data_IF_633215507617
#
_entry.id   IF_633215507617
#
_cell.length_a   1.000
_cell.length_b   1.000
_cell.length_c   1.000
_cell.angle_alpha   90.00
_cell.angle_beta   90.00
_cell.angle_gamma   90.00
#
_symmetry.space_group_name_H-M   'P 1'
#
loop_
_entity.id
_entity.type
_entity.pdbx_description
1 polymer ?
#
# COMPACT_ATOMS: atom_id res chain seq x y z
N UNK A 1 -3.24 -21.08 -14.50
CA UNK A 1 -2.85 -20.75 -12.63
C UNK A 1 -1.67 -21.20 -12.82
N UNK A 2 -0.74 -20.42 -11.90
CA UNK A 2 0.81 -20.45 -11.88
C UNK A 2 1.31 -20.49 -10.66
N UNK A 3 1.28 -21.45 -9.85
CA UNK A 3 1.72 -21.87 -8.58
C UNK A 3 2.85 -22.31 -8.79
N UNK A 4 3.85 -21.62 -8.22
CA UNK A 4 5.41 -22.88 -8.31
C UNK A 4 5.57 -22.72 -6.97
N UNK A 5 6.81 -23.76 -6.61
CA UNK A 5 7.39 -23.52 -5.42
C UNK A 5 8.50 -22.21 -5.60
N UNK A 6 8.04 -20.93 -5.15
CA UNK A 6 9.23 -19.85 -5.54
C UNK A 6 8.58 -18.76 -4.56
N UNK A 7 9.28 -17.73 -4.53
CA UNK A 7 9.05 -16.84 -3.60
C UNK A 7 7.97 -15.64 -4.55
N UNK A 8 7.77 -15.69 -5.17
CA UNK A 8 6.62 -15.33 -5.98
C UNK A 8 5.20 -15.23 -5.29
N UNK A 9 5.00 -17.06 -5.51
CA UNK A 9 3.86 -17.09 -4.90
C UNK A 9 3.67 -17.44 -3.73
N UNK A 10 4.77 -17.23 -2.45
CA UNK A 10 4.42 -17.37 -1.04
C UNK A 10 4.19 -16.04 -1.04
N UNK A 11 5.14 -15.19 -1.58
CA UNK A 11 4.56 -13.60 -1.23
C UNK A 11 3.01 -12.97 -1.99
N UNK A 12 3.06 -14.07 -2.63
CA UNK A 12 1.35 -13.67 -3.62
C UNK A 12 0.49 -13.84 -2.15
N UNK A 13 0.34 -15.50 -1.94
CA UNK A 13 -0.82 -16.19 -1.58
C UNK A 13 -0.48 -15.59 0.27
N UNK A 14 0.35 -15.60 0.78
CA UNK A 14 0.08 -15.02 2.05
C UNK A 14 -0.35 -13.68 2.04
N UNK A 15 0.28 -12.27 0.88
CA UNK A 15 0.03 -11.18 1.19
C UNK A 15 -1.50 -11.00 1.16
N UNK A 16 -2.70 -12.02 0.25
CA UNK A 16 -3.82 -12.19 -0.33
C UNK A 16 -4.46 -12.42 1.12
N UNK A 17 -3.74 -13.82 1.71
CA UNK A 17 -4.61 -14.20 2.96
C UNK A 17 -4.48 -13.42 3.93
N UNK A 18 -3.08 -12.43 4.13
CA UNK A 18 -2.71 -11.78 5.55
C UNK A 18 -4.16 -10.70 5.06
N UNK A 19 -4.10 -9.74 4.21
CA UNK A 19 -4.99 -8.64 3.65
C UNK A 19 -6.22 -9.05 3.99
N UNK A 20 -6.99 -9.92 3.25
CA UNK A 20 -8.10 -10.38 2.99
C UNK A 20 -8.48 -10.45 4.58
N UNK A 21 -8.13 -11.23 5.51
CA UNK A 21 -8.18 -11.39 6.62
C UNK A 21 -8.20 -10.34 7.41
N UNK A 22 -7.64 -9.30 6.84
CA UNK A 22 -7.46 -8.14 7.84
C UNK A 22 -8.65 -7.32 7.58
N UNK A 23 -8.79 -7.63 6.45
CA UNK A 23 -10.18 -6.47 5.76
C UNK A 23 -11.64 -7.08 6.12
N UNK A 24 -11.49 -8.13 6.17
CA UNK A 24 -12.48 -8.94 6.62
C UNK A 24 -12.98 -8.92 8.13
N UNK A 25 -11.92 -8.49 8.90
CA UNK A 25 -11.79 -8.34 10.20
C UNK A 25 -12.24 -6.82 10.61
N UNK A 26 -11.73 -5.96 9.73
CA UNK A 26 -12.24 -4.15 9.78
C UNK A 26 -13.74 -4.57 9.18
N UNK A 27 -14.08 -5.38 8.16
CA UNK A 27 -15.79 -5.22 7.66
C UNK A 27 -16.50 -5.35 9.05
N UNK A 28 -16.04 -6.48 9.62
CA UNK A 28 -16.92 -7.25 10.70
C UNK A 28 -17.42 -5.80 11.71
N UNK A 29 -16.48 -5.08 11.84
CA UNK A 29 -16.47 -3.88 13.48
C UNK A 29 -17.89 -3.08 12.48
N UNK A 30 -17.96 -2.92 11.49
CA UNK A 30 -19.08 -2.28 10.94
C UNK A 30 -19.44 -2.45 9.32
N UNK A 31 -20.24 -3.86 9.11
CA UNK A 31 -20.16 -4.20 7.25
C UNK A 31 -20.88 -3.02 6.31
N UNK A 32 -21.60 -2.72 7.17
CA UNK A 32 -22.12 -1.11 5.97
C UNK A 32 -21.09 -0.42 5.76
N UNK A 33 -20.32 0.28 6.79
CA UNK A 33 -19.56 1.68 6.08
C UNK A 33 -18.18 0.73 5.98
N UNK A 34 -17.61 0.25 6.68
CA UNK A 34 -16.73 -0.60 5.78
C UNK A 34 -16.24 -1.32 5.08
N UNK A 35 -17.60 -2.47 4.80
CA UNK A 35 -17.97 -3.54 3.42
C UNK A 35 -18.11 -1.92 2.09
N UNK A 36 -18.86 -1.12 2.26
CA UNK A 36 -18.72 -0.19 1.20
C UNK A 36 -17.39 0.47 1.00
N UNK A 37 -17.05 1.31 1.88
CA UNK A 37 -15.22 1.66 1.86
C UNK A 37 -14.53 0.52 1.08
N UNK A 38 -14.32 -0.53 1.61
CA UNK A 38 -13.86 -1.89 0.34
C UNK A 38 -14.30 -1.71 -1.16
N UNK A 39 -15.18 -2.12 -1.28
CA UNK A 39 -15.73 -2.47 -2.17
C UNK A 39 -15.57 -1.16 -3.23
N UNK A 40 -15.80 0.60 -2.66
CA UNK A 40 -15.05 1.57 -3.17
C UNK A 40 -13.97 1.37 -3.38
N UNK A 41 -13.07 1.41 -2.63
CA UNK A 41 -11.63 1.33 -2.93
C UNK A 41 -11.36 0.24 -3.74
N UNK A 42 -11.39 -1.11 -3.76
CA UNK A 42 -11.24 -2.16 -4.78
C UNK A 42 -10.96 -1.81 -5.99
N UNK A 43 -12.85 -0.97 -6.22
CA UNK A 43 -12.92 -0.90 -7.65
C UNK A 43 -12.06 0.03 -8.55
N UNK A 44 -11.94 1.35 -7.53
CA UNK A 44 -10.45 2.47 -8.05
C UNK A 44 -9.25 2.00 -8.00
N UNK A 45 -8.91 0.76 -7.21
CA UNK A 45 -7.56 0.21 -7.18
C UNK A 45 -7.07 -0.41 -8.32
N UNK A 46 -8.38 -1.53 -8.88
CA UNK A 46 -8.24 -2.22 -9.87
C UNK A 46 -8.23 -1.03 -11.49
N UNK A 47 -8.96 -0.38 -11.40
CA UNK A 47 -9.25 0.42 -12.71
C UNK A 47 -8.14 1.32 -12.92
N UNK A 48 -7.23 1.72 -11.86
CA UNK A 48 -6.31 2.80 -11.45
C UNK A 48 -4.90 1.65 -12.08
N UNK A 49 -4.94 0.60 -11.36
CA UNK A 49 -3.67 -0.50 -11.70
C UNK A 49 -4.06 -1.14 -13.38
N UNK A 50 -4.77 -1.24 -13.80
CA UNK A 50 -5.05 -1.72 -15.25
C UNK A 50 -4.98 -0.28 -15.94
N UNK A 51 -5.20 1.00 -15.67
CA UNK A 51 -4.70 2.48 -16.79
C UNK A 51 -3.48 2.44 -16.22
N UNK A 52 -2.78 2.11 -14.96
CA UNK A 52 -0.97 2.13 -15.13
C UNK A 52 -0.82 1.34 -15.86
N UNK A 53 -0.87 -0.02 -16.07
CA UNK A 53 -0.39 -0.92 -17.10
C UNK A 53 -0.75 -0.86 -18.34
N UNK A 54 -1.49 -0.42 -18.50
CA UNK A 54 -1.89 -0.25 -19.83
C UNK A 54 -0.95 1.24 -20.78
N UNK A 55 -0.85 1.99 -19.91
CA UNK A 55 -0.15 3.32 -20.23
C UNK A 55 1.58 2.91 -20.28
N UNK A 56 1.30 1.59 -19.56
CA UNK A 56 3.50 1.49 -19.82
C UNK A 56 3.66 1.63 -18.34
N UNK A 57 3.32 1.82 -17.17
CA UNK A 57 3.88 2.51 -15.98
C UNK A 57 4.69 1.73 -15.62
N UNK A 58 4.12 0.31 -15.41
CA UNK A 58 5.32 -0.78 -15.00
C UNK A 58 3.66 -2.42 -15.33
N UNK A 59 4.93 -3.29 -15.49
CA UNK A 59 4.10 -4.82 -15.36
C UNK A 59 4.62 -5.55 -14.68
N UNK A 60 3.19 -7.10 -14.83
CA UNK A 60 3.89 -8.12 -13.70
C UNK A 60 3.93 -9.38 -14.36
N UNK A 61 5.14 -9.42 -14.29
CA UNK A 61 5.99 -10.86 -15.13
C UNK A 61 5.14 -11.63 -14.86
N UNK A 62 5.19 -11.88 -13.54
CA UNK A 62 4.45 -12.98 -12.37
C UNK A 62 3.11 -12.51 -12.16
N UNK A 63 2.37 -13.43 -12.32
CA UNK A 63 0.84 -13.60 -11.79
C UNK A 63 0.57 -14.82 -11.70
N UNK A 64 -0.63 -15.20 -10.33
CA UNK A 64 -0.89 -16.21 -10.13
C UNK A 64 -2.12 -16.58 -11.31
N UNK A 65 -2.72 -16.06 -11.79
CA UNK A 65 -3.73 -16.21 -12.82
C UNK A 65 -3.55 -14.98 -14.13
N UNK A 66 -2.32 -15.92 -15.04
CA UNK A 66 -1.73 -14.79 -15.98
C UNK A 66 -2.88 -15.00 -17.39
N UNK A 67 -4.11 -15.81 -17.36
CA UNK A 67 -4.92 -16.38 -18.34
C UNK A 67 -5.96 -15.72 -18.74
N UNK A 68 -6.10 -14.89 -16.93
CA UNK A 68 -7.42 -13.93 -16.76
C UNK A 68 -7.58 -12.46 -16.51
N UNK A 69 -6.30 -12.03 -15.97
CA UNK A 69 -5.98 -10.70 -15.97
C UNK A 69 -4.33 -10.35 -16.35
N UNK A 70 -4.20 -9.59 -17.13
CA UNK A 70 -2.84 -8.64 -16.92
C UNK A 70 -2.17 -8.08 -15.62
N UNK A 71 -2.85 -7.69 -14.75
CA UNK A 71 -2.79 -7.71 -13.53
C UNK A 71 -2.77 -8.64 -12.10
N UNK A 72 -1.58 -8.37 -11.50
CA UNK A 72 -2.36 -9.59 -10.03
C UNK A 72 -3.37 -9.02 -9.26
N UNK A 73 -4.69 -9.55 -10.19
CA UNK A 73 -6.19 -9.04 -9.23
C UNK A 73 -6.51 -9.04 -8.26
N UNK A 74 -6.28 -10.43 -7.63
CA UNK A 74 -6.41 -11.10 -6.26
C UNK A 74 -5.78 -10.08 -4.81
N UNK A 75 -4.18 -9.98 -5.38
CA UNK A 75 -3.54 -9.12 -4.83
C UNK A 75 -4.19 -7.75 -4.69
N UNK A 76 -4.62 -6.67 -5.54
CA UNK A 76 -4.81 -5.59 -5.51
C UNK A 76 -6.57 -5.33 -4.84
N UNK A 77 -7.51 -6.26 -5.18
CA UNK A 77 -8.42 -6.16 -4.26
C UNK A 77 -8.24 -6.51 -2.98
N UNK A 78 -6.92 -7.37 -2.58
CA UNK A 78 -7.00 -7.19 -0.80
C UNK A 78 -6.20 -6.11 -0.47
N UNK A 79 -5.25 -6.03 -0.65
CA UNK A 79 -4.07 -4.73 -0.53
C UNK A 79 -4.45 -3.86 -0.26
N UNK A 80 -4.83 -3.46 -1.15
CA UNK A 80 -4.98 -1.85 -1.36
C UNK A 80 -5.99 -1.05 -0.34
N UNK A 81 -7.20 -2.25 -0.13
CA UNK A 81 -8.37 -1.64 0.14
C UNK A 81 -8.23 -2.03 1.70
N UNK A 82 -7.31 -3.47 1.85
CA UNK A 82 -7.00 -3.02 3.58
C UNK A 82 -6.11 -2.32 4.27
N UNK A 83 -5.28 -1.57 3.47
CA UNK A 83 -4.51 -0.44 3.50
C UNK A 83 -5.77 0.92 4.07
N UNK A 84 -6.65 1.01 3.09
CA UNK A 84 -7.49 2.34 3.14
C UNK A 84 -7.71 1.98 4.14
N UNK A 85 -9.10 0.83 4.58
CA UNK A 85 -9.68 0.21 6.03
C UNK A 85 -8.70 0.81 7.00
N UNK A 86 -7.85 -0.20 7.42
CA UNK A 86 -6.67 0.54 8.62
C UNK A 86 -6.65 1.76 8.51
N UNK A 87 -6.30 2.65 7.39
CA UNK A 87 -5.92 4.55 7.30
C UNK A 87 -7.38 4.71 7.93
N UNK A 88 -8.23 4.65 7.34
CA UNK A 88 -9.98 5.46 7.67
C UNK A 88 -10.48 4.78 9.45
N UNK A 89 -10.05 3.59 9.89
CA UNK A 89 -9.93 3.28 10.72
C UNK A 89 -8.81 3.94 12.07
N UNK A 90 -7.62 3.67 11.78
CA UNK A 90 -6.71 4.43 12.84
C UNK A 90 -6.19 5.71 12.13
N UNK A 91 -6.37 6.45 11.77
CA UNK A 91 -5.98 7.55 11.37
C UNK A 91 -6.12 8.91 12.45
N UNK A 92 -5.30 9.39 13.07
CA UNK A 92 -5.57 10.91 13.78
C UNK A 92 -6.14 11.47 13.16
N UNK A 93 -7.35 12.18 14.26
CA UNK A 93 -8.40 13.12 13.98
C UNK A 93 -7.69 14.60 13.62
N UNK A 94 -6.55 14.61 14.19
CA UNK A 94 -6.26 15.94 13.68
C UNK A 94 -5.13 16.08 12.06
N UNK A 95 -5.33 16.82 11.57
CA UNK A 95 -4.72 16.90 10.25
C UNK A 95 -3.03 16.81 10.35
N UNK A 96 -2.58 17.50 11.31
CA UNK A 96 -1.48 17.23 11.56
C UNK A 96 -0.40 16.68 11.78
N UNK A 97 -1.35 14.82 12.17
CA UNK A 97 -0.46 14.02 12.73
C UNK A 97 -1.68 12.70 11.70
N UNK A 98 -2.32 13.30 10.89
CA UNK A 98 -2.66 12.46 9.63
C UNK A 98 -1.71 11.95 9.01
N UNK A 99 -0.83 12.89 8.24
CA UNK A 99 0.33 12.83 7.22
C UNK A 99 1.56 12.02 7.69
N UNK A 100 1.39 12.31 9.27
CA UNK A 100 2.90 11.35 9.45
C UNK A 100 2.15 9.98 9.78
N UNK A 101 0.95 9.90 10.09
CA UNK A 101 0.85 8.50 10.19
C UNK A 101 0.44 8.13 8.88
N UNK A 102 0.29 8.17 7.26
CA UNK A 102 0.08 8.07 6.46
C UNK A 102 1.44 8.25 5.70
N UNK A 103 2.05 9.02 5.91
CA UNK A 103 4.18 8.74 5.68
C UNK A 103 4.50 7.31 6.46
N UNK A 104 3.96 6.72 7.48
CA UNK A 104 4.38 5.11 7.50
C UNK A 104 3.56 4.06 6.59
N UNK A 105 2.88 4.54 6.36
CA UNK A 105 1.75 3.73 5.12
C UNK A 105 2.57 3.79 4.06
N UNK A 106 2.83 4.38 3.71
CA UNK A 106 3.06 4.90 1.96
C UNK A 106 4.41 3.98 2.45
N UNK A 107 5.74 4.42 3.28
CA UNK A 107 6.66 4.25 3.27
C UNK A 107 6.75 2.68 2.95
N UNK A 108 6.26 1.87 3.98
CA UNK A 108 6.00 0.82 4.12
C UNK A 108 5.50 -0.12 3.05
N UNK A 109 4.24 1.08 2.22
CA UNK A 109 4.09 0.25 1.17
C UNK A 109 5.24 0.32 0.00
N UNK A 110 5.97 1.28 -0.34
CA UNK A 110 6.65 1.84 -0.93
C UNK A 110 8.31 0.76 -0.80
N UNK A 111 8.44 0.58 0.26
CA UNK A 111 9.60 -0.26 0.59
C UNK A 111 8.72 -1.53 0.19
N UNK A 112 8.12 -1.97 0.42
CA UNK A 112 7.84 -3.52 -0.34
C UNK A 112 7.46 -3.75 -1.74
N UNK A 113 7.06 -2.41 -2.37
CA UNK A 113 7.37 -2.52 -3.83
C UNK A 113 8.63 -2.62 -4.50
N UNK A 114 9.52 -1.70 -3.61
CA UNK A 114 10.48 -1.50 -4.21
C UNK A 114 11.30 -3.06 -3.88
N UNK A 115 11.19 -3.87 -2.80
CA UNK A 115 11.88 -4.62 -2.87
C UNK A 115 11.27 -5.60 -3.69
N UNK A 116 9.62 -5.96 -4.09
CA UNK A 116 9.71 -6.95 -5.05
C UNK A 116 9.91 -6.44 -6.58
N UNK A 117 10.43 -5.19 -6.65
CA UNK A 117 11.13 -4.94 -7.89
C UNK A 117 12.03 -5.58 -8.03
N UNK A 118 13.03 -5.22 -6.67
CA UNK A 118 14.55 -5.72 -7.00
C UNK A 118 14.83 -7.41 -6.76
N UNK A 119 13.49 -8.19 -5.73
CA UNK A 119 13.93 -9.45 -5.29
C UNK A 119 13.11 -10.25 -6.15
N UNK A 120 12.02 -10.46 -6.87
CA UNK A 120 11.02 -10.90 -7.34
C UNK A 120 10.80 -10.63 -8.69
N UNK A 121 9.93 -11.59 -9.86
CA UNK A 121 9.22 -10.92 -11.34
C UNK A 121 7.62 -10.51 -10.58
N UNK A 122 7.13 -9.88 -8.80
CA UNK A 122 6.02 -9.85 -8.98
C UNK A 122 5.44 -8.49 -9.70
N UNK A 123 6.80 -7.70 -9.72
CA UNK A 123 6.17 -6.18 -10.30
C UNK A 123 7.73 -5.64 -11.37
N UNK A 124 7.36 -5.36 -12.35
CA UNK A 124 8.64 -4.39 -12.60
C UNK A 124 8.40 -3.37 -13.79
N UNK A 125 9.07 -2.26 -13.32
CA UNK A 125 8.94 -1.09 -13.84
C UNK A 125 9.58 -0.70 -15.12
N UNK A 126 9.45 0.14 -15.79
CA UNK A 126 9.49 0.27 -17.22
C UNK A 126 10.76 1.49 -17.11
N UNK A 127 11.17 2.26 -16.66
CA UNK A 127 11.79 3.29 -16.16
C UNK A 127 11.71 3.57 -14.68
N UNK A 128 13.32 4.20 -14.36
CA UNK A 128 13.86 4.15 -13.24
C UNK A 128 12.59 5.37 -12.29
N UNK A 129 12.34 6.23 -12.98
CA UNK A 129 11.14 7.20 -12.50
C UNK A 129 9.82 6.67 -11.74
N UNK A 130 9.28 5.77 -12.50
CA UNK A 130 8.06 5.62 -12.17
C UNK A 130 8.10 4.80 -10.94
N UNK A 131 9.27 4.36 -9.93
CA UNK A 131 9.03 4.13 -8.47
C UNK A 131 8.57 5.63 -8.04
N UNK A 132 8.92 6.68 -8.47
CA UNK A 132 9.03 7.76 -7.67
C UNK A 132 7.40 8.40 -8.25
N UNK A 133 7.24 8.11 -9.34
CA UNK A 133 5.37 7.93 -9.62
C UNK A 133 4.31 7.21 -9.18
N UNK A 134 4.66 6.09 -8.62
CA UNK A 134 3.77 5.03 -7.71
C UNK A 134 3.82 5.86 -6.31
N UNK A 135 5.56 6.25 -5.77
CA UNK A 135 5.07 6.86 -4.20
C UNK A 135 4.04 8.06 -4.27
N UNK A 136 4.06 9.03 -5.27
CA UNK A 136 3.19 10.16 -5.51
C UNK A 136 1.68 9.39 -5.26
N UNK A 137 1.53 8.46 -6.58
CA UNK A 137 -0.01 7.80 -6.56
C UNK A 137 -0.39 7.12 -5.21
N UNK A 138 0.56 6.29 -4.10
CA UNK A 138 0.54 5.57 -3.51
C UNK A 138 -0.21 6.99 -2.19
N UNK A 139 0.13 8.41 -2.03
CA UNK A 139 -0.04 9.34 -1.64
C UNK A 139 -1.66 9.69 -1.94
N UNK A 140 -1.75 10.06 -3.31
CA UNK A 140 -2.81 10.33 -3.97
C UNK A 140 -4.01 9.48 -3.49
N UNK A 141 -4.33 7.70 -3.57
CA UNK A 141 -5.04 7.18 -3.50
C UNK A 141 -5.25 6.88 -2.14
N UNK A 142 -4.37 6.71 -0.90
CA UNK A 142 -4.50 7.16 0.23
C UNK A 142 -5.40 8.03 0.91
N UNK A 143 -4.72 9.38 0.68
CA UNK A 143 -5.25 10.79 1.03
C UNK A 143 -6.70 11.28 0.56
N UNK A 144 -7.25 10.32 -1.10
CA UNK A 144 -8.91 10.17 -1.35
C UNK A 144 -9.25 9.65 -0.80
N UNK A 145 -8.72 8.13 -0.30
CA UNK A 145 -9.99 7.46 0.63
C UNK A 145 -9.85 7.65 2.05
N UNK A 146 -9.16 8.34 2.87
CA UNK A 146 -9.16 9.28 3.97
C UNK A 146 -10.30 10.07 3.73
N UNK A 147 -10.54 11.19 2.60
CA UNK A 147 -11.37 11.97 2.73
C UNK A 147 -12.19 11.43 2.49
N UNK A 148 -12.77 10.37 1.48
CA UNK A 148 -14.10 9.24 1.20
C UNK A 148 -14.63 8.60 2.36
N UNK A 149 -13.46 8.32 3.11
CA UNK A 149 -14.26 7.24 4.52
C UNK A 149 -14.10 8.56 5.45
N UNK A 150 -13.98 9.65 5.47
CA UNK A 150 -14.70 10.35 5.89
C UNK A 150 -16.37 10.58 5.78
N UNK A 151 -16.53 10.50 4.37
CA UNK A 151 -17.57 10.68 4.72
C UNK A 151 -18.73 9.47 5.03
N UNK A 152 -17.81 8.36 4.42
CA UNK A 152 -18.88 7.12 4.78
C UNK A 152 -18.31 6.45 6.41
N UNK A 153 -18.05 6.89 6.89
CA UNK A 153 -17.39 5.81 8.14
C UNK A 153 -17.86 6.92 9.23
N UNK A 154 -18.45 6.73 10.32
CA UNK A 154 -18.72 7.40 11.45
C UNK A 154 -17.63 7.44 12.53
N UNK A 155 -17.33 8.74 12.98
CA UNK A 155 -16.54 8.71 13.74
C UNK A 155 -16.55 7.48 15.13
N UNK A 156 -17.87 7.19 15.60
CA UNK A 156 -17.78 6.05 16.59
C UNK A 156 -17.44 4.80 15.87
N UNK A 157 -17.58 4.78 15.05
CA UNK A 157 -17.28 3.65 13.96
C UNK A 157 -15.25 3.58 14.41
N UNK A 158 -14.86 4.76 14.32
CA UNK A 158 -13.35 4.93 13.85
C UNK A 158 -12.88 4.33 15.22
N UNK A 159 -11.53 4.32 15.10
CA UNK A 159 -10.89 4.12 16.67
C UNK A 159 -9.05 5.05 16.38
N UNK A 160 -9.40 6.07 16.15
CA UNK A 160 -7.72 6.91 15.44
C UNK A 160 -6.96 6.49 16.55
N UNK A 161 -5.51 6.70 16.21
CA UNK A 161 -4.43 6.19 16.99
C UNK A 161 -4.49 8.19 18.10
N UNK A 162 -3.89 7.38 19.20
CA UNK A 162 -4.09 8.82 20.46
C UNK A 162 -3.12 8.93 19.90
N UNK A 163 -2.95 11.02 19.52
CA UNK A 163 -2.22 11.73 19.43
C UNK A 163 -1.08 11.89 20.05
N UNK A 164 -1.39 11.96 21.45
CA UNK A 164 -0.34 11.98 22.37
C UNK A 164 1.14 10.79 22.25
N UNK A 165 1.05 9.74 21.55
CA UNK A 165 1.57 8.89 21.37
C UNK A 165 2.38 9.15 19.68
N UNK A 166 2.10 10.08 19.26
CA UNK A 166 2.76 10.57 18.30
C UNK A 166 3.63 12.16 18.44
N UNK A 167 3.41 12.78 19.41
CA UNK A 167 4.26 14.04 20.25
C UNK A 167 5.50 13.30 20.09
N UNK A 168 6.98 14.62 20.14
CA UNK A 168 8.35 14.20 19.75
C UNK A 168 8.12 13.10 21.86
N UNK A 169 9.54 11.95 21.58
CA UNK A 169 9.93 11.59 22.53
C UNK A 169 8.91 10.41 22.76
N UNK A 170 7.58 10.08 22.69
CA UNK A 170 6.68 9.07 22.30
C UNK A 170 7.17 8.00 21.25
N UNK A 171 6.62 6.86 21.39
CA UNK A 171 7.36 5.55 20.68
C UNK A 171 6.28 6.01 19.57
N UNK A 172 5.52 6.49 19.37
CA UNK A 172 4.79 6.53 17.82
C UNK A 172 5.73 7.41 17.00
N UNK A 173 5.97 8.31 17.76
CA UNK A 173 7.12 9.70 17.25
C UNK A 173 8.03 9.13 16.30
N UNK A 174 8.88 8.08 17.50
CA UNK A 174 9.97 7.21 17.21
C UNK A 174 9.58 5.95 15.96
N UNK A 175 8.62 5.74 16.08
CA UNK A 175 8.28 4.56 14.96
C UNK A 175 8.29 5.18 13.47
N UNK A 176 7.60 6.18 13.56
CA UNK A 176 7.31 7.06 12.18
C UNK A 176 8.97 7.75 11.82
N UNK A 177 9.80 7.88 12.67
CA UNK A 177 10.76 8.76 11.99
C UNK A 177 12.20 7.10 11.81
N UNK A 178 11.79 6.48 12.65
CA UNK A 178 12.48 5.00 12.60
C UNK A 178 12.32 4.48 11.05
N UNK A 179 11.23 4.78 10.67
CA UNK A 179 10.45 3.69 8.86
C UNK A 179 10.70 5.30 8.18
N UNK A 180 10.79 6.31 8.12
CA UNK A 180 11.12 7.22 7.46
C UNK A 180 12.26 7.45 6.92
N UNK A 181 13.42 7.28 7.97
CA UNK A 181 15.21 7.76 7.93
C UNK A 181 15.33 6.39 7.57
N UNK A 182 15.16 5.15 7.80
CA UNK A 182 15.40 4.00 7.03
C UNK A 182 15.17 3.97 6.18
N UNK A 183 14.11 4.25 5.53
CA UNK A 183 13.16 4.05 3.81
C UNK A 183 13.92 5.01 3.24
N UNK A 184 13.87 6.01 3.79
CA UNK A 184 14.73 7.16 2.67
C UNK A 184 16.43 6.63 2.54
N UNK A 185 17.00 6.62 3.41
CA UNK A 185 18.20 5.86 3.39
C UNK A 185 18.48 4.86 2.52
N UNK A 186 17.75 3.86 2.56
CA UNK A 186 17.81 2.73 1.39
C UNK A 186 17.56 3.10 0.27
N UNK A 187 16.28 3.84 0.16
CA UNK A 187 16.23 4.49 -1.48
C UNK A 187 17.46 5.00 -1.87
N UNK A 188 18.03 5.93 -1.39
CA UNK A 188 19.76 6.77 -1.56
C UNK A 188 20.42 5.82 -1.93
N UNK A 189 20.56 4.40 -0.85
CA UNK A 189 21.48 4.00 -0.85
C UNK A 189 21.45 2.55 -2.57
N UNK A 190 20.18 2.06 -2.65
CA UNK A 190 19.23 1.69 -3.85
C UNK A 190 19.92 2.34 -4.73
N UNK A 191 19.47 4.07 -5.41
CA UNK A 191 19.71 4.90 -6.26
C UNK A 191 21.50 4.37 -6.26
N UNK A 192 22.14 4.86 -5.26
CA UNK A 192 23.60 5.03 -5.56
C UNK A 192 24.36 3.61 -6.36
N UNK A 193 24.17 2.64 -5.39
CA UNK A 193 24.44 1.68 -6.25
C UNK A 193 24.24 0.98 -7.28
N UNK A 194 23.23 1.55 -7.89
CA UNK A 194 22.56 1.23 -9.57
C UNK A 194 23.14 2.49 -10.54
N UNK A 195 23.40 3.45 -10.04
CA UNK A 195 24.25 4.64 -10.88
C UNK A 195 25.59 4.16 -10.75
N UNK A 196 26.23 3.47 -9.95
CA UNK A 196 27.58 3.07 -9.32
C UNK A 196 27.65 1.33 -10.56
N UNK A 197 26.82 0.53 -10.89
CA UNK A 197 26.66 -0.03 -12.11
C UNK A 197 26.68 0.15 -13.00
N UNK A 198 26.42 1.40 -13.89
CA UNK A 198 26.12 2.12 -15.08
C UNK A 198 27.12 2.66 -15.16
N UNK A 199 28.28 3.16 -14.35
CA UNK A 199 29.68 4.16 -14.24
C UNK A 199 30.24 2.87 -14.52
#
# INVERSE_FOLDING_TARGET
MNLNFNIETYVSVAGIIITALGSIYVIWLNKKTYGSLFLISAIVGEILCYIFISIGFYSFPYRLFPSISSMPFFIILTVFPFLVLLGVRYSPTSWAYKIPFYWVIVHLGMFAETWAQTNTKLIEYELFWDVWDSYTWWWIYLLIFEWVGGLIVSKKDRNPVDEKLLEYGKIGWFIIHFILITTIFLAGFYMGKIISLYN
#
